data_IF_352943755368
#
_entry.id   IF_352943755368
#
_cell.length_a   1.000
_cell.length_b   1.000
_cell.length_c   1.000
_cell.angle_alpha   90.00
_cell.angle_beta   90.00
_cell.angle_gamma   90.00
#
_symmetry.space_group_name_H-M   'P 1'
#
loop_
_entity.id
_entity.type
_entity.pdbx_description
1 polymer ?
#
# COMPACT_ATOMS: atom_id res chain seq x y z
N UNK A 1 16.56 7.06 20.77
CA UNK A 1 17.80 6.20 19.93
C UNK A 1 17.69 4.38 20.38
N UNK A 2 15.65 3.73 19.74
CA UNK A 2 15.31 2.55 20.30
C UNK A 2 15.67 1.86 18.92
N UNK A 3 15.74 2.08 18.46
CA UNK A 3 16.05 0.80 16.73
C UNK A 3 17.68 0.12 16.54
N UNK A 4 18.15 0.59 17.10
CA UNK A 4 19.49 0.12 17.35
C UNK A 4 19.53 -0.53 18.01
N UNK A 5 19.22 -1.21 19.81
CA UNK A 5 19.31 -2.44 20.36
C UNK A 5 17.92 -3.06 19.81
N UNK A 6 16.62 -2.84 19.04
CA UNK A 6 16.20 -3.94 18.57
C UNK A 6 16.41 -4.41 17.52
N UNK A 7 17.12 -3.78 16.48
CA UNK A 7 18.06 -4.31 15.08
C UNK A 7 19.11 -5.14 15.82
N UNK A 8 19.57 -5.13 16.41
CA UNK A 8 20.74 -6.02 16.81
C UNK A 8 20.15 -6.83 17.88
N UNK A 9 19.15 -7.13 18.79
CA UNK A 9 18.36 -8.46 18.88
C UNK A 9 17.63 -8.93 17.91
N UNK A 10 17.16 -8.69 16.67
CA UNK A 10 16.75 -9.36 15.72
C UNK A 10 17.41 -9.89 15.24
N UNK A 11 18.79 -9.18 14.59
CA UNK A 11 20.01 -10.16 14.29
C UNK A 11 20.85 -11.67 15.02
N UNK A 12 20.18 -11.18 16.53
CA UNK A 12 21.00 -12.06 17.08
C UNK A 12 19.90 -13.49 16.92
N UNK A 13 18.60 -13.08 17.07
CA UNK A 13 17.86 -14.20 16.27
C UNK A 13 17.66 -14.77 15.08
N UNK A 14 17.81 -13.76 14.34
CA UNK A 14 18.49 -14.64 12.81
C UNK A 14 19.78 -15.62 12.84
N UNK A 15 21.11 -15.17 13.73
CA UNK A 15 22.21 -15.99 13.59
C UNK A 15 22.22 -17.05 14.27
N UNK A 16 22.15 -16.89 16.04
CA UNK A 16 22.19 -17.58 16.68
C UNK A 16 20.98 -18.63 17.61
N UNK A 17 19.80 -17.87 17.00
CA UNK A 17 17.95 -18.27 17.60
C UNK A 17 17.71 -18.39 18.57
N UNK A 18 17.01 -19.35 19.37
CA UNK A 18 16.30 -19.02 20.54
C UNK A 18 16.14 -20.50 21.15
N UNK A 19 16.81 -20.62 22.37
CA UNK A 19 16.83 -22.22 23.26
C UNK A 19 15.26 -22.06 23.85
N UNK A 20 14.61 -22.42 23.77
CA UNK A 20 13.01 -22.96 24.15
C UNK A 20 13.10 -24.90 24.65
N UNK A 21 13.35 -24.56 26.10
CA UNK A 21 13.03 -26.42 26.26
C UNK A 21 13.99 -27.32 25.73
N UNK A 22 15.71 -26.78 25.40
CA UNK A 22 16.74 -27.70 25.17
C UNK A 22 16.40 -27.42 23.58
N UNK A 23 15.54 -27.13 22.81
CA UNK A 23 15.29 -26.84 21.29
C UNK A 23 16.01 -25.44 21.09
N UNK A 24 17.23 -25.58 20.31
CA UNK A 24 17.30 -24.35 19.60
C UNK A 24 16.75 -24.42 18.30
N UNK A 25 15.72 -22.77 18.24
CA UNK A 25 14.79 -22.53 17.07
C UNK A 25 15.34 -21.26 16.61
N UNK A 26 15.85 -21.63 15.35
CA UNK A 26 16.30 -20.19 14.34
C UNK A 26 14.39 -19.64 13.44
N UNK A 27 15.31 -18.35 13.26
CA UNK A 27 14.56 -17.51 12.81
C UNK A 27 14.66 -16.77 11.58
N UNK A 28 13.66 -16.72 11.03
CA UNK A 28 13.55 -16.65 8.99
C UNK A 28 12.83 -15.16 9.31
N UNK A 29 13.19 -13.93 9.15
CA UNK A 29 12.23 -12.55 9.43
C UNK A 29 11.76 -12.47 7.61
N UNK A 30 10.77 -11.86 7.76
CA UNK A 30 9.80 -11.18 6.43
C UNK A 30 9.49 -9.85 7.00
N UNK A 31 9.76 -9.03 6.23
CA UNK A 31 8.75 -7.71 5.86
C UNK A 31 7.88 -7.10 5.10
N UNK A 32 7.06 -6.80 5.48
CA UNK A 32 6.15 -5.94 4.46
C UNK A 32 5.43 -4.42 5.20
N UNK A 33 5.37 -3.66 4.41
CA UNK A 33 4.76 -2.29 5.10
C UNK A 33 3.98 -1.69 3.50
N UNK A 34 3.59 -0.04 3.62
CA UNK A 34 3.58 0.55 2.96
C UNK A 34 4.97 1.01 2.21
N UNK A 35 4.89 1.37 0.95
CA UNK A 35 5.65 1.78 0.09
C UNK A 35 6.67 2.66 0.68
N UNK A 36 6.52 3.89 1.50
CA UNK A 36 7.68 4.89 2.23
C UNK A 36 7.86 4.24 3.13
N UNK A 37 7.26 3.49 4.37
CA UNK A 37 8.27 3.00 5.18
C UNK A 37 9.16 1.54 4.77
N UNK A 38 9.05 0.74 3.59
CA UNK A 38 9.81 0.01 2.82
C UNK A 38 10.53 0.84 2.34
N UNK A 39 10.46 1.74 1.89
CA UNK A 39 11.99 2.54 0.72
C UNK A 39 12.85 2.97 2.05
N UNK A 40 11.96 3.84 2.94
CA UNK A 40 12.75 3.97 4.42
C UNK A 40 13.84 3.06 4.66
N UNK A 41 12.96 2.12 5.23
CA UNK A 41 13.70 0.92 6.00
C UNK A 41 15.00 0.97 5.29
N UNK A 42 14.90 0.12 3.69
CA UNK A 42 15.32 0.27 2.94
C UNK A 42 16.85 0.71 2.41
N UNK A 43 16.62 2.13 3.06
CA UNK A 43 17.53 3.15 2.33
C UNK A 43 17.26 3.76 0.73
N UNK A 44 16.51 3.50 0.50
CA UNK A 44 16.00 3.69 -1.22
C UNK A 44 15.35 5.08 -1.28
N UNK A 45 15.43 5.03 -2.92
CA UNK A 45 14.65 6.54 -3.27
C UNK A 45 13.39 6.68 -2.89
N UNK A 46 12.69 8.06 -3.23
CA UNK A 46 11.24 8.06 -3.26
C UNK A 46 10.52 6.97 -4.27
N UNK A 47 9.20 6.97 -4.11
CA UNK A 47 8.66 6.65 -5.71
C UNK A 47 8.23 7.16 -6.54
N UNK A 48 8.72 8.51 -6.51
CA UNK A 48 9.15 9.00 -8.18
C UNK A 48 10.19 9.21 -8.39
N UNK A 49 11.19 8.59 -7.77
CA UNK A 49 12.89 8.91 -8.39
C UNK A 49 12.94 7.54 -9.66
N UNK A 50 13.82 8.14 -10.09
CA UNK A 50 14.27 7.47 -11.68
C UNK A 50 13.86 5.89 -11.35
N UNK A 51 14.90 5.72 -10.49
CA UNK A 51 15.11 3.97 -9.97
C UNK A 51 14.01 3.75 -8.67
N UNK A 52 12.67 3.34 -8.79
CA UNK A 52 11.92 3.59 -8.49
C UNK A 52 11.87 1.92 -7.82
N UNK A 53 12.07 0.78 -8.37
CA UNK A 53 12.27 -0.57 -7.93
C UNK A 53 12.89 -0.82 -7.00
N UNK A 54 12.74 -1.44 -5.29
CA UNK A 54 13.26 -2.01 -4.76
C UNK A 54 13.96 -3.21 -5.51
N UNK A 55 13.06 -4.08 -6.20
CA UNK A 55 13.42 -5.86 -6.55
C UNK A 55 14.23 -5.38 -7.56
N UNK A 56 14.01 -4.88 -8.56
CA UNK A 56 14.63 -4.71 -9.65
C UNK A 56 15.31 -3.56 -10.44
N UNK A 57 16.68 -3.58 -11.08
CA UNK A 57 17.07 -2.40 -11.41
C UNK A 57 16.28 -1.08 -12.87
N UNK A 58 15.04 -1.48 -13.20
CA UNK A 58 14.05 -0.73 -13.88
C UNK A 58 14.58 0.62 -13.39
N UNK A 59 14.60 1.39 -14.75
CA UNK A 59 14.42 3.19 -14.78
C UNK A 59 13.19 3.45 -14.98
N UNK A 60 12.71 4.77 -14.68
CA UNK A 60 11.45 5.26 -15.60
C UNK A 60 11.78 5.38 -16.67
N UNK A 61 12.78 5.09 -17.41
CA UNK A 61 13.06 5.42 -19.10
C UNK A 61 12.64 4.02 -19.83
N UNK A 62 12.35 3.19 -18.92
CA UNK A 62 12.28 1.43 -19.79
C UNK A 62 10.74 1.39 -19.48
N UNK A 63 10.03 2.49 -18.50
CA UNK A 63 8.86 1.51 -18.19
C UNK A 63 7.35 1.18 -19.36
N UNK A 64 8.07 2.14 -20.49
CA UNK A 64 7.56 1.82 -21.77
C UNK A 64 7.28 0.81 -22.45
N UNK A 65 8.51 0.35 -22.24
CA UNK A 65 9.27 -1.18 -22.95
C UNK A 65 8.22 -2.66 -22.11
N UNK A 66 6.75 -2.48 -22.65
CA UNK A 66 6.17 -3.54 -21.75
C UNK A 66 6.63 -5.20 -22.63
N UNK A 67 7.56 -5.29 -23.37
CA UNK A 67 8.30 -6.50 -23.87
C UNK A 67 9.45 -6.70 -23.01
N UNK A 68 9.85 -5.90 -22.17
CA UNK A 68 10.79 -6.02 -21.07
C UNK A 68 10.35 -6.74 -19.82
N UNK A 69 10.75 -8.04 -19.55
CA UNK A 69 10.72 -8.56 -18.63
C UNK A 69 11.93 -8.11 -17.70
N UNK A 70 11.25 -8.22 -15.99
CA UNK A 70 11.97 -7.53 -15.23
C UNK A 70 11.73 -8.51 -13.93
N UNK A 71 12.82 -8.97 -13.07
CA UNK A 71 13.21 -10.09 -12.30
C UNK A 71 13.45 -9.49 -10.71
N UNK A 72 12.99 -9.99 -9.68
CA UNK A 72 13.66 -9.58 -8.54
C UNK A 72 15.03 -10.64 -8.86
N UNK A 73 16.05 -9.71 -9.21
CA UNK A 73 17.43 -9.69 -9.17
C UNK A 73 18.51 -8.70 -8.16
N UNK A 74 17.96 -7.91 -7.31
CA UNK A 74 18.37 -6.99 -6.48
C UNK A 74 18.85 -8.18 -5.27
N UNK A 75 19.74 -7.65 -4.57
CA UNK A 75 20.36 -8.50 -3.65
C UNK A 75 20.93 -7.78 -2.37
N UNK A 76 20.61 -7.94 -1.38
CA UNK A 76 20.84 -7.46 -0.06
C UNK A 76 21.98 -7.01 0.31
N UNK A 77 22.90 -8.11 -0.35
CA UNK A 77 24.51 -7.78 0.42
C UNK A 77 25.13 -6.87 -0.92
N UNK A 78 24.70 -6.86 -2.17
CA UNK A 78 24.89 -5.92 -3.05
C UNK A 78 24.71 -4.51 -2.88
N UNK A 79 23.19 -4.29 -2.11
CA UNK A 79 22.55 -3.28 -2.34
C UNK A 79 22.61 -1.86 -2.60
N UNK A 80 24.28 -1.46 -2.25
CA UNK A 80 24.97 -0.15 -2.48
C UNK A 80 25.45 -0.08 -4.07
N UNK A 81 25.90 -1.32 -4.54
CA UNK A 81 25.70 -1.37 -6.06
C UNK A 81 24.79 -0.64 -6.87
N UNK A 82 23.16 -0.87 -6.63
CA UNK A 82 22.41 -0.90 -7.20
C UNK A 82 22.24 0.53 -7.25
N UNK A 83 22.03 0.81 -8.33
CA UNK A 83 21.22 2.54 -8.33
C UNK A 83 19.75 2.72 -7.45
N UNK A 84 19.24 4.01 -7.07
CA UNK A 84 18.22 4.27 -6.29
C UNK A 84 18.44 3.64 -4.63
N UNK A 85 19.61 3.07 -4.48
CA UNK A 85 19.92 3.19 -2.41
C UNK A 85 20.81 4.05 -2.50
N UNK A 86 20.58 4.82 -1.43
CA UNK A 86 21.82 5.62 -0.89
C UNK A 86 21.91 5.52 0.64
N UNK A 87 21.87 4.62 1.50
CA UNK A 87 22.19 4.33 2.28
C UNK A 87 22.29 2.54 2.60
N UNK A 88 22.62 2.68 3.66
CA UNK A 88 22.39 0.81 3.92
C UNK A 88 21.16 0.60 4.91
N UNK A 89 20.17 -0.74 4.10
CA UNK A 89 19.02 -1.19 4.83
C UNK A 89 19.32 -1.38 6.40
N UNK A 90 18.01 -0.69 7.19
CA UNK A 90 17.67 -0.67 8.45
C UNK A 90 17.81 -2.37 9.22
N UNK A 91 16.86 -2.94 8.64
CA UNK A 91 17.35 -4.54 8.12
C UNK A 91 17.48 -5.07 7.54
N UNK A 92 18.78 -4.87 7.52
CA UNK A 92 19.96 -5.73 6.44
C UNK A 92 20.17 -7.32 6.30
N UNK A 93 19.66 -8.13 7.95
CA UNK A 93 19.45 -9.36 7.90
C UNK A 93 18.44 -9.93 7.12
N UNK A 94 17.48 -9.14 6.64
CA UNK A 94 16.45 -10.01 5.83
C UNK A 94 17.00 -9.83 4.46
N UNK A 95 16.60 -10.89 3.87
CA UNK A 95 16.97 -11.26 2.61
C UNK A 95 15.99 -10.22 1.90
N UNK A 96 16.73 -9.72 0.37
CA UNK A 96 15.60 -8.71 -0.11
C UNK A 96 14.14 -9.57 -0.66
N UNK A 97 14.06 -10.89 -0.67
CA UNK A 97 13.24 -11.63 -1.67
C UNK A 97 12.06 -11.70 -0.24
N UNK A 98 12.56 -11.53 0.47
CA UNK A 98 11.81 -11.64 2.12
C UNK A 98 11.12 -10.64 2.68
N UNK A 99 10.81 -9.23 2.02
CA UNK A 99 10.46 -8.25 1.74
C UNK A 99 9.54 -7.62 0.67
N UNK A 100 8.05 -8.37 1.10
CA UNK A 100 6.84 -8.82 0.62
C UNK A 100 6.38 -7.75 0.52
N UNK A 101 6.11 -7.51 -0.92
CA UNK A 101 4.76 -5.96 -1.39
C UNK A 101 3.33 -6.48 -0.59
N UNK A 102 2.99 -5.55 0.16
CA UNK A 102 1.60 -5.35 0.28
C UNK A 102 0.69 -5.10 -0.31
N UNK A 103 -0.28 -6.44 -0.18
CA UNK A 103 -1.27 -6.64 -1.23
C UNK A 103 -2.10 -5.58 -0.97
N UNK A 104 -2.78 -5.28 0.88
CA UNK A 104 -3.63 -4.35 0.74
C UNK A 104 -2.97 -2.62 -0.12
N UNK A 105 -2.19 -2.12 0.16
CA UNK A 105 -1.63 -1.32 -0.54
C UNK A 105 -1.35 -0.84 -2.00
N UNK A 106 -0.95 -2.51 -2.77
CA UNK A 106 -1.69 -2.45 -3.96
C UNK A 106 -2.84 -1.96 -4.46
N UNK A 107 -3.71 -3.01 -3.66
CA UNK A 107 -5.72 -2.66 -3.89
C UNK A 107 -5.62 -1.05 -4.05
N UNK A 108 -5.06 -0.27 -2.56
CA UNK A 108 -5.50 0.77 -2.30
C UNK A 108 -4.75 2.14 -3.67
N UNK A 109 -4.09 1.47 -3.55
CA UNK A 109 -2.99 2.56 -4.56
C UNK A 109 -2.98 2.88 -5.95
N UNK A 110 -3.24 1.59 -6.48
CA UNK A 110 -4.01 1.12 -8.03
C UNK A 110 -5.46 1.44 -7.96
N UNK A 111 -6.19 1.30 -7.14
CA UNK A 111 -8.04 2.31 -7.33
C UNK A 111 -7.68 3.58 -6.98
N UNK A 112 -7.04 4.11 -6.10
CA UNK A 112 -6.30 5.48 -6.16
C UNK A 112 -5.83 5.77 -7.80
N UNK A 113 -4.91 5.55 -8.60
CA UNK A 113 -4.76 5.56 -9.61
C UNK A 113 -5.74 6.37 -10.25
N UNK A 114 -6.23 4.66 -10.51
CA UNK A 114 -7.38 4.22 -11.62
C UNK A 114 -8.42 5.62 -11.64
N UNK A 115 -8.77 6.12 -10.49
CA UNK A 115 -10.14 6.71 -10.01
C UNK A 115 -9.62 8.33 -11.03
N UNK A 116 -8.45 8.87 -10.58
CA UNK A 116 -7.81 9.94 -10.14
C UNK A 116 -7.72 10.03 -12.07
N UNK A 117 -7.38 8.98 -12.91
CA UNK A 117 -7.35 8.78 -14.72
C UNK A 117 -8.66 9.35 -14.82
N UNK A 118 -9.64 8.72 -14.53
CA UNK A 118 -11.04 9.07 -14.91
C UNK A 118 -11.33 10.36 -14.71
N UNK A 119 -11.23 11.04 -13.64
CA UNK A 119 -11.33 12.00 -12.92
C UNK A 119 -10.76 13.20 -13.76
N UNK A 120 -9.56 13.03 -14.11
CA UNK A 120 -8.65 13.58 -15.24
C UNK A 120 -8.95 14.08 -16.42
N UNK A 121 -9.33 12.43 -17.19
CA UNK A 121 -9.74 12.70 -18.40
C UNK A 121 -11.48 13.69 -18.72
N UNK A 122 -11.96 13.65 -17.48
CA UNK A 122 -13.38 14.41 -17.75
C UNK A 122 -12.98 16.03 -17.54
N UNK A 123 -11.80 15.97 -16.67
CA UNK A 123 -11.64 17.40 -16.52
C UNK A 123 -10.54 18.01 -17.78
N UNK A 124 -10.22 17.52 -18.54
CA UNK A 124 -9.56 17.48 -19.66
C UNK A 124 -10.59 17.87 -21.07
N UNK A 125 -11.43 16.64 -20.42
CA UNK A 125 -12.55 17.20 -21.91
C UNK A 125 -13.92 18.61 -21.60
N UNK A 126 -13.46 19.29 -20.15
CA UNK A 126 -13.96 20.80 -20.02
C UNK A 126 -15.45 20.03 -19.20
N UNK A 127 -15.70 18.90 -18.92
CA UNK A 127 -17.09 18.31 -18.66
C UNK A 127 -17.21 18.62 -17.01
N UNK A 128 -15.74 18.61 -16.30
CA UNK A 128 -15.74 18.72 -15.14
C UNK A 128 -16.47 19.95 -14.06
N UNK A 129 -17.62 19.74 -14.50
CA UNK A 129 -18.77 20.82 -13.91
C UNK A 129 -19.51 20.76 -12.62
N UNK A 130 -20.38 21.33 -12.27
CA UNK A 130 -21.08 20.90 -11.32
C UNK A 130 -22.13 19.68 -11.51
N UNK A 131 -22.45 19.61 -12.40
CA UNK A 131 -23.37 18.93 -13.18
C UNK A 131 -22.57 17.14 -13.11
N UNK A 132 -21.61 17.26 -13.82
CA UNK A 132 -20.53 15.71 -13.08
C UNK A 132 -20.30 15.94 -12.28
N UNK A 133 -20.10 16.77 -11.03
CA UNK A 133 -20.06 16.43 -10.03
C UNK A 133 -21.35 15.66 -8.97
N UNK A 134 -22.01 16.43 -9.57
CA UNK A 134 -23.27 15.70 -8.75
C UNK A 134 -23.57 14.53 -9.35
N UNK A 135 -23.66 14.24 -10.04
CA UNK A 135 -23.65 13.03 -10.96
C UNK A 135 -22.78 11.49 -10.72
N UNK A 136 -21.53 12.08 -10.28
CA UNK A 136 -20.86 11.52 -9.60
C UNK A 136 -21.45 11.37 -8.40
N UNK A 137 -21.52 12.74 -7.70
CA UNK A 137 -21.81 11.98 -6.30
C UNK A 137 -23.51 11.25 -6.05
N UNK A 138 -23.79 10.91 -7.22
CA UNK A 138 -25.51 10.54 -7.12
C UNK A 138 -25.32 8.85 -7.36
N UNK A 139 -24.27 8.87 -7.84
CA UNK A 139 -23.92 7.12 -8.48
C UNK A 139 -23.08 6.52 -7.34
N UNK A 140 -22.07 7.43 -6.61
CA UNK A 140 -21.20 7.21 -5.07
C UNK A 140 -21.90 6.54 -4.40
N UNK A 141 -23.38 7.07 -4.36
CA UNK A 141 -24.54 6.89 -2.81
C UNK A 141 -25.31 5.87 -3.63
N UNK A 142 -25.46 5.31 -5.11
CA UNK A 142 -26.08 4.34 -5.20
C UNK A 142 -25.49 3.04 -4.69
N UNK A 143 -24.24 2.93 -4.95
CA UNK A 143 -23.46 2.03 -4.40
C UNK A 143 -22.82 2.14 -3.27
N UNK A 144 -23.63 3.17 -2.08
CA UNK A 144 -23.15 2.99 -0.89
C UNK A 144 -22.17 3.73 -0.30
N UNK A 145 -21.71 4.61 -0.90
CA UNK A 145 -19.97 5.68 -0.61
C UNK A 145 -20.14 6.64 -0.19
N UNK A 146 -19.77 7.15 0.79
CA UNK A 146 -20.63 8.59 1.20
C UNK A 146 -19.44 9.56 0.47
N UNK A 147 -19.47 10.08 -0.56
CA UNK A 147 -18.70 10.83 -1.25
C UNK A 147 -19.10 12.03 -1.75
N UNK A 148 -18.07 13.29 -1.61
CA UNK A 148 -18.22 14.54 -1.17
C UNK A 148 -17.05 15.40 -2.60
N UNK A 149 -17.05 16.30 -3.27
CA UNK A 149 -16.57 17.41 -3.60
C UNK A 149 -16.85 18.45 -2.96
N UNK A 150 -15.20 19.18 -2.52
CA UNK A 150 -15.74 20.72 -1.95
C UNK A 150 -14.00 21.42 -2.90
N UNK A 151 -14.18 23.02 -2.87
CA UNK A 151 -13.20 23.41 -3.55
C UNK A 151 -12.52 24.39 -2.35
N UNK A 152 -10.67 24.18 -2.54
CA UNK A 152 -10.35 23.89 -1.74
C UNK A 152 -9.64 25.59 -1.27
N UNK A 153 -9.58 25.95 -0.40
CA UNK A 153 -9.59 27.71 0.67
C UNK A 153 -8.76 28.51 -0.07
N UNK A 154 -9.01 29.69 -1.26
CA UNK A 154 -7.57 30.22 -1.89
C UNK A 154 -7.37 29.95 -3.18
N UNK A 155 -8.01 28.55 -3.97
CA UNK A 155 -7.78 28.45 -5.11
C UNK A 155 -9.05 27.86 -6.16
N UNK A 156 -9.10 27.49 -7.05
CA UNK A 156 -9.98 27.23 -8.30
C UNK A 156 -10.04 25.50 -7.90
N UNK A 157 -9.09 25.23 -7.35
CA UNK A 157 -9.18 23.88 -7.03
C UNK A 157 -9.99 22.69 -6.48
N UNK A 158 -10.99 22.01 -6.80
CA UNK A 158 -11.87 20.91 -6.64
C UNK A 158 -10.99 19.52 -5.93
N UNK A 159 -11.49 19.25 -4.24
CA UNK A 159 -11.11 18.78 -3.62
C UNK A 159 -11.86 17.31 -3.65
N UNK A 160 -12.07 16.28 -3.29
CA UNK A 160 -13.09 15.14 -3.20
C UNK A 160 -12.35 14.46 -1.92
N UNK A 161 -13.58 13.20 -1.22
CA UNK A 161 -13.68 12.72 -0.42
C UNK A 161 -12.92 11.40 -0.63
N UNK A 162 -11.56 11.40 0.07
CA UNK A 162 -10.60 10.04 -0.07
C UNK A 162 -11.45 8.73 0.16
N UNK A 163 -11.12 7.86 -0.27
CA UNK A 163 -12.07 6.49 -0.35
C UNK A 163 -11.28 5.77 0.60
N UNK A 164 -12.15 4.94 1.61
CA UNK A 164 -11.21 3.72 2.17
C UNK A 164 -11.36 2.73 1.25
N UNK A 165 -10.54 1.49 2.00
CA UNK A 165 -10.28 0.40 1.29
C UNK A 165 -11.84 -0.39 0.89
N UNK A 166 -12.69 -0.59 1.81
CA UNK A 166 -14.15 -1.25 1.16
C UNK A 166 -14.82 -0.61 -0.10
N UNK A 167 -14.80 0.72 0.49
CA UNK A 167 -15.48 2.26 -0.65
C UNK A 167 -14.48 1.79 -1.79
N UNK A 168 -13.32 1.77 -1.76
CA UNK A 168 -12.17 1.56 -2.98
C UNK A 168 -12.87 0.36 -3.96
N UNK A 169 -13.05 -1.18 -3.17
CA UNK A 169 -13.41 -1.65 -3.38
C UNK A 169 -15.02 -1.86 -4.65
N UNK A 170 -16.12 -1.25 -3.28
CA UNK A 170 -17.29 -0.80 -4.14
C UNK A 170 -17.09 -0.34 -5.49
N UNK A 171 -16.40 0.96 -5.11
CA UNK A 171 -16.30 2.04 -6.51
C UNK A 171 -15.57 1.12 -7.79
N UNK A 172 -14.33 0.72 -7.31
CA UNK A 172 -13.93 -0.64 -8.67
C UNK A 172 -14.85 -1.40 -9.10
N UNK A 173 -15.70 -2.16 -8.46
CA UNK A 173 -16.92 -3.28 -9.30
C UNK A 173 -17.67 -2.46 -9.49
N UNK A 174 -18.44 -1.31 -8.59
CA UNK A 174 -19.58 -1.55 -9.10
C UNK A 174 -20.29 -0.20 -9.42
N UNK A 175 -19.63 0.66 -9.62
CA UNK A 175 -19.31 2.59 -10.04
C UNK A 175 -20.18 2.45 -11.51
N UNK A 176 -21.02 2.97 -11.99
CA UNK A 176 -21.20 2.79 -13.60
C UNK A 176 -20.77 3.69 -13.99
N UNK A 177 -19.38 3.43 -15.04
CA UNK A 177 -18.55 4.41 -15.78
C UNK A 177 -19.67 5.22 -16.82
N UNK A 178 -20.89 4.92 -17.85
CA UNK A 178 -21.49 5.07 -17.89
C UNK A 178 -22.35 6.56 -17.95
N UNK A 179 -22.15 6.68 -16.57
CA UNK A 179 -22.76 8.07 -16.04
C UNK A 179 -22.05 8.85 -16.47
N UNK A 180 -20.45 8.94 -16.72
CA UNK A 180 -19.65 10.02 -17.02
C UNK A 180 -19.13 10.06 -18.06
N UNK A 181 -19.00 9.21 -19.15
CA UNK A 181 -18.21 8.25 -20.09
C UNK A 181 -18.84 7.92 -21.75
N UNK A 182 -18.77 8.50 -22.43
CA UNK A 182 -19.42 7.91 -23.36
C UNK A 182 -19.27 6.09 -23.63
N UNK A 183 -20.14 5.30 -24.15
CA UNK A 183 -20.32 4.30 -23.93
C UNK A 183 -18.84 3.40 -24.52
N UNK A 184 -18.23 3.81 -25.59
CA UNK A 184 -17.31 2.82 -25.79
C UNK A 184 -15.96 3.18 -25.12
N UNK A 185 -15.57 4.37 -24.02
CA UNK A 185 -14.70 4.28 -23.27
C UNK A 185 -15.09 3.75 -22.22
N UNK A 186 -16.31 3.99 -21.68
CA UNK A 186 -16.87 3.22 -20.13
C UNK A 186 -16.52 1.93 -20.24
N UNK A 187 -17.03 1.14 -21.48
CA UNK A 187 -16.81 -0.30 -21.47
C UNK A 187 -15.16 -0.95 -21.73
N UNK A 188 -14.34 0.18 -22.15
CA UNK A 188 -13.16 0.10 -21.91
C UNK A 188 -12.10 0.19 -20.95
N UNK A 189 -12.96 1.06 -19.89
CA UNK A 189 -12.25 1.53 -18.35
C UNK A 189 -13.12 0.37 -17.75
N UNK A 190 -14.73 -0.14 -17.88
CA UNK A 190 -14.73 -1.05 -16.89
C UNK A 190 -14.03 -2.49 -17.17
N UNK A 191 -13.91 -3.35 -18.74
CA UNK A 191 -12.76 -3.80 -18.70
C UNK A 191 -11.42 -3.86 -17.75
N UNK A 192 -10.51 -2.87 -17.84
CA UNK A 192 -9.71 -2.62 -17.00
C UNK A 192 -9.60 -2.67 -15.63
N UNK A 193 -10.94 -2.42 -15.36
CA UNK A 193 -11.38 -2.27 -13.64
C UNK A 193 -11.50 -3.54 -13.18
N UNK A 194 -12.37 -4.27 -13.85
CA UNK A 194 -12.71 -5.71 -14.03
C UNK A 194 -11.27 -6.48 -13.65
N UNK A 195 -10.61 -6.57 -14.66
CA UNK A 195 -9.24 -7.07 -14.86
C UNK A 195 -8.22 -6.84 -13.87
N UNK A 196 -8.21 -5.37 -13.26
CA UNK A 196 -7.83 -5.26 -11.99
C UNK A 196 -8.00 -6.11 -10.32
N UNK A 197 -9.45 -5.71 -10.56
CA UNK A 197 -10.31 -6.92 -9.68
C UNK A 197 -9.49 -7.96 -9.33
N UNK A 198 -10.02 -8.84 -10.64
CA UNK A 198 -9.55 -9.79 -10.68
C UNK A 198 -8.25 -10.27 -9.88
N UNK A 199 -7.50 -9.43 -10.66
CA UNK A 199 -5.77 -9.86 -10.12
C UNK A 199 -5.44 -9.79 -9.06
N UNK A 200 -6.47 -8.43 -8.38
CA UNK A 200 -6.85 -8.45 -6.46
C UNK A 200 -6.74 -9.76 -6.08
N UNK A 201 -8.15 -10.35 -6.78
CA UNK A 201 -8.70 -11.61 -5.74
C UNK A 201 -7.82 -12.83 -5.82
N UNK A 202 -7.48 -13.03 -7.15
CA UNK A 202 -6.01 -13.65 -7.58
C UNK A 202 -5.09 -13.50 -6.53
N UNK A 203 -4.41 -12.74 -6.35
CA UNK A 203 -3.49 -12.61 -5.21
C UNK A 203 -3.99 -12.98 -3.26
N UNK A 204 -5.01 -12.63 -3.77
CA UNK A 204 -5.25 -13.38 -2.37
C UNK A 204 -6.00 -14.41 -2.05
N UNK A 205 -5.70 -15.57 -3.48
CA UNK A 205 -6.21 -16.89 -3.40
C UNK A 205 -5.25 -18.05 -3.50
N UNK A 206 -4.36 -18.70 -2.48
CA UNK A 206 -4.04 -19.66 -2.48
C UNK A 206 -3.90 -20.82 -3.52
N UNK A 207 -4.90 -20.81 -4.12
CA UNK A 207 -4.81 -21.53 -5.53
C UNK A 207 -4.55 -21.05 -6.52
N UNK A 208 -3.78 -19.98 -7.04
CA UNK A 208 -3.58 -19.17 -7.59
C UNK A 208 -2.33 -19.52 -8.25
N UNK A 209 -2.11 -19.76 -9.68
CA UNK A 209 -1.43 -20.42 -10.30
C UNK A 209 -0.09 -19.50 -10.76
N UNK A 210 1.06 -18.85 -10.03
CA UNK A 210 2.10 -18.05 -10.27
C UNK A 210 1.91 -17.72 -12.22
N UNK A 211 2.55 -18.79 -12.78
CA UNK A 211 2.43 -18.47 -14.30
C UNK A 211 1.11 -17.95 -15.07
N UNK A 212 0.18 -18.31 -14.34
CA UNK A 212 -1.43 -17.75 -14.89
C UNK A 212 -1.55 -16.74 -14.43
N UNK A 213 -1.31 -15.90 -13.37
CA UNK A 213 -1.21 -14.21 -12.46
C UNK A 213 0.04 -13.68 -13.57
N UNK A 214 1.03 -13.78 -13.59
CA UNK A 214 1.89 -13.33 -14.70
C UNK A 214 1.86 -12.81 -15.80
N UNK A 215 0.97 -14.14 -16.99
CA UNK A 215 0.53 -13.62 -18.09
C UNK A 215 -1.28 -13.14 -17.82
N UNK A 216 -2.09 -13.07 -17.08
CA UNK A 216 -3.04 -12.50 -16.49
C UNK A 216 -2.78 -10.92 -16.38
N UNK A 217 -1.65 -10.72 -15.39
CA UNK A 217 -1.38 -8.86 -15.03
C UNK A 217 -0.77 -8.60 -16.44
N UNK A 218 -0.01 -9.56 -16.96
CA UNK A 218 0.53 -8.47 -18.57
C UNK A 218 -0.11 -8.42 -19.34
N UNK A 219 -1.21 -8.98 -19.17
CA UNK A 219 -2.18 -8.71 -20.46
C UNK A 219 -3.38 -7.46 -20.30
N UNK A 220 -3.32 -7.27 -18.70
CA UNK A 220 -3.61 -6.22 -18.11
C UNK A 220 -3.17 -4.96 -18.37
N UNK A 221 -1.14 -5.12 -18.09
CA UNK A 221 -1.10 -3.84 -18.61
C UNK A 221 -0.72 -3.78 -19.96
N UNK A 222 -0.62 -4.22 -20.65
CA UNK A 222 -0.80 -4.03 -22.77
C UNK A 222 -2.44 -3.22 -22.62
N UNK A 223 -3.47 -3.73 -21.76
CA UNK A 223 -4.95 -2.87 -21.81
C UNK A 223 -4.57 -1.95 -21.33
N UNK A 224 -3.87 -1.58 -20.02
CA UNK A 224 -3.74 -0.39 -19.81
C UNK A 224 -2.75 0.82 -20.87
N UNK A 225 -1.90 0.26 -21.70
CA UNK A 225 -0.96 0.96 -22.53
C UNK A 225 -1.47 1.45 -24.24
N UNK A 226 -2.24 0.14 -24.95
CA UNK A 226 -2.71 -0.14 -25.81
C UNK A 226 -2.62 1.04 -27.12
N UNK A 227 -1.89 1.78 -27.58
CA UNK A 227 -1.97 3.30 -28.17
C UNK A 227 -3.14 2.82 -29.38
N UNK A 228 -2.80 1.45 -30.18
CA UNK A 228 -3.51 1.31 -31.41
C UNK A 228 -4.86 1.51 -31.82
N UNK A 229 -5.44 0.79 -30.75
CA UNK A 229 -7.17 1.27 -30.19
C UNK A 229 -7.35 2.22 -29.76
N UNK A 230 -6.71 3.27 -29.55
CA UNK A 230 -6.89 4.45 -28.29
C UNK A 230 -6.45 3.77 -26.50
N UNK A 231 -5.13 4.15 -26.29
CA UNK A 231 -4.74 3.38 -25.36
C UNK A 231 -5.65 4.39 -24.10
N UNK A 232 -5.90 3.41 -22.75
CA UNK A 232 -6.27 4.27 -22.20
C UNK A 232 -5.70 5.01 -21.17
N UNK A 233 -4.35 4.70 -20.98
CA UNK A 233 -3.36 5.70 -20.20
C UNK A 233 -1.98 5.48 -20.93
N UNK A 234 -0.99 6.65 -20.25
CA UNK A 234 0.28 6.75 -21.03
C UNK A 234 1.38 5.89 -19.94
N UNK A 235 2.41 5.18 -20.31
CA UNK A 235 3.90 4.88 -19.59
C UNK A 235 4.16 5.57 -18.52
N UNK A 236 3.19 6.82 -18.34
CA UNK A 236 4.04 7.72 -17.21
C UNK A 236 2.79 7.58 -16.44
N UNK A 237 2.10 7.03 -16.29
CA UNK A 237 0.83 6.73 -15.81
C UNK A 237 0.95 5.71 -14.92
N UNK A 238 1.93 4.41 -15.39
CA UNK A 238 2.34 3.72 -14.56
C UNK A 238 3.10 3.79 -13.15
N UNK A 239 2.11 3.10 -12.37
CA UNK A 239 2.69 3.70 -10.43
C UNK A 239 3.68 2.31 -10.19
N UNK A 240 4.53 2.58 -9.14
CA UNK A 240 5.52 1.29 -8.87
C UNK A 240 4.32 0.54 -8.09
N UNK A 241 3.38 0.53 -7.58
CA UNK A 241 2.76 -0.88 -7.22
C UNK A 241 1.96 -1.19 -8.42
N UNK A 242 1.46 -0.39 -9.60
CA UNK A 242 1.83 -1.23 -10.86
C UNK A 242 2.58 -1.91 -11.71
N UNK A 243 3.68 -1.40 -11.72
CA UNK A 243 5.03 -2.03 -12.02
C UNK A 243 5.42 -3.69 -11.20
N UNK A 244 4.66 -3.41 -9.85
CA UNK A 244 5.29 -4.48 -8.33
C UNK A 244 4.23 -6.26 -8.82
N UNK A 245 3.02 -4.98 -9.15
CA UNK A 245 1.36 -6.19 -9.54
C UNK A 245 2.00 -6.93 -10.56
N UNK A 246 2.79 -6.16 -11.61
CA UNK A 246 2.68 -6.95 -13.00
C UNK A 246 4.26 -7.98 -13.10
N UNK A 247 4.99 -7.43 -12.58
CA UNK A 247 6.83 -8.16 -12.59
C UNK A 247 6.62 -8.71 -11.58
N UNK A 248 6.56 -8.49 -10.59
CA UNK A 248 6.99 -8.97 -8.77
C UNK A 248 6.11 -9.80 -8.40
N UNK A 249 4.68 -9.68 -7.94
CA UNK A 249 3.99 -10.34 -7.49
C UNK A 249 3.72 -11.88 -7.45
N UNK A 250 4.19 -11.89 -8.81
CA UNK A 250 3.90 -13.75 -9.18
C UNK A 250 5.28 -14.55 -8.82
N UNK A 251 6.25 -13.57 -9.10
CA UNK A 251 7.86 -14.59 -7.97
C UNK A 251 7.70 -14.55 -6.38
N UNK A 252 6.88 -13.60 -5.80
CA UNK A 252 6.17 -13.69 -4.96
C UNK A 252 5.65 -14.65 -3.99
N UNK A 253 4.44 -15.06 -5.08
CA UNK A 253 3.69 -16.40 -5.19
C UNK A 253 4.35 -17.41 -5.14
N UNK A 254 5.38 -17.33 -6.03
CA UNK A 254 5.97 -18.75 -6.14
C UNK A 254 7.35 -19.10 -5.28
N UNK A 255 7.96 -18.23 -4.48
CA UNK A 255 8.66 -18.23 -3.29
C UNK A 255 7.88 -18.43 -1.95
N UNK A 256 6.79 -17.90 -1.83
CA UNK A 256 6.33 -17.64 -0.70
C UNK A 256 4.70 -18.64 -0.86
N UNK A 257 4.92 -19.30 -1.43
CA UNK A 257 3.56 -20.28 -1.98
C UNK A 257 3.21 -21.07 -0.51
N UNK A 258 4.06 -21.37 0.42
CA UNK A 258 3.62 -22.05 1.42
C UNK A 258 2.79 -21.37 2.37
N UNK A 259 2.64 -20.56 2.25
CA UNK A 259 2.03 -18.78 3.40
C UNK A 259 1.05 -18.62 2.44
N UNK A 260 1.07 -17.96 1.05
CA UNK A 260 0.41 -17.54 0.45
C UNK A 260 1.08 -15.97 1.22
N UNK A 261 0.58 -14.88 -0.03
CA UNK A 261 0.64 -13.66 0.27
C UNK A 261 -0.26 -12.64 0.92
N UNK A 262 -1.47 -13.07 1.15
CA UNK A 262 -1.92 -13.24 2.00
C UNK A 262 -1.48 -12.82 3.79
N UNK A 263 -0.73 -13.57 3.98
CA UNK A 263 -0.31 -13.97 5.27
C UNK A 263 0.42 -12.80 5.59
N UNK A 264 1.13 -11.99 4.86
CA UNK A 264 1.94 -10.78 5.00
C UNK A 264 1.42 -9.90 4.66
N UNK A 265 -0.14 -9.19 4.57
CA UNK A 265 -1.02 -8.55 4.62
C UNK A 265 -0.95 -7.38 5.80
N UNK A 266 -0.58 -6.36 5.59
CA UNK A 266 -0.69 -4.95 6.51
C UNK A 266 -2.02 -4.80 7.20
N UNK A 267 -3.05 -5.04 6.60
CA UNK A 267 -4.31 -4.97 6.92
C UNK A 267 -4.45 -5.11 8.78
N UNK A 268 -4.16 -6.05 9.21
CA UNK A 268 -3.92 -6.11 10.60
C UNK A 268 -3.48 -4.81 11.53
N UNK A 269 -1.96 -4.62 11.09
CA UNK A 269 -1.29 -3.53 11.68
C UNK A 269 -2.16 -1.72 11.31
N UNK A 270 -2.92 -1.88 9.86
CA UNK A 270 -3.66 -0.48 9.78
C UNK A 270 -5.21 -0.80 10.82
N UNK A 271 -5.93 -2.41 10.91
CA UNK A 271 -7.11 -2.12 11.41
C UNK A 271 -6.52 -1.89 13.50
N UNK A 272 -5.34 -2.23 13.73
CA UNK A 272 -4.63 -1.61 14.69
C UNK A 272 -4.57 -0.81 15.08
N UNK A 273 -4.21 0.47 14.43
CA UNK A 273 -3.85 1.83 13.87
C UNK A 273 -4.84 2.84 14.32
N UNK A 274 -6.18 2.02 12.99
CA UNK A 274 -7.25 2.73 13.68
C UNK A 274 -7.83 2.65 14.80
N UNK A 275 -7.79 1.80 15.27
CA UNK A 275 -8.28 1.04 17.22
C UNK A 275 -7.91 1.80 17.89
N UNK A 276 -6.18 1.78 17.92
CA UNK A 276 -5.49 2.81 18.70
C UNK A 276 -5.76 4.49 18.61
N UNK A 277 -6.04 5.01 17.17
CA UNK A 277 -6.85 6.37 16.62
C UNK A 277 -8.01 6.62 17.70
N UNK A 278 -8.83 5.93 17.46
CA UNK A 278 -10.23 5.59 17.55
C UNK A 278 -10.46 5.85 19.90
N UNK A 279 -9.63 4.70 19.95
CA UNK A 279 -9.43 4.90 21.51
C UNK A 279 -8.55 5.76 22.16
N UNK A 280 -7.83 6.51 21.83
CA UNK A 280 -6.81 7.65 21.90
C UNK A 280 -6.71 9.14 22.03
N UNK A 281 -7.39 9.18 20.64
CA UNK A 281 -7.82 10.31 20.28
C UNK A 281 -9.18 10.51 19.60
N UNK A 282 -10.13 9.70 19.51
CA UNK A 282 -11.66 9.97 19.32
C UNK A 282 -11.64 10.82 18.41
N UNK A 283 -11.56 10.21 16.76
CA UNK A 283 -11.14 11.01 15.88
C UNK A 283 -10.42 12.66 15.67
N UNK A 284 -10.28 12.71 16.76
CA UNK A 284 -9.45 13.91 16.89
C UNK A 284 -7.64 14.46 15.89
N UNK A 285 -7.38 15.23 15.00
CA UNK A 285 -5.95 15.07 14.50
C UNK A 285 -4.83 15.29 16.00
N UNK A 286 -3.63 14.69 15.03
CA UNK A 286 -2.26 14.13 16.00
C UNK A 286 -1.82 15.42 16.67
N UNK A 287 -1.91 16.63 16.01
CA UNK A 287 -1.14 17.51 16.64
C UNK A 287 -1.34 18.75 17.54
N UNK A 288 -0.86 18.00 19.06
CA UNK A 288 -1.17 18.44 20.01
C UNK A 288 -1.17 19.95 20.15
N UNK A 289 -2.09 20.40 21.35
CA UNK A 289 -2.21 21.68 21.64
C UNK A 289 -0.52 22.25 22.11
N UNK A 290 0.02 23.85 21.98
CA UNK A 290 1.35 24.48 22.26
C UNK A 290 1.07 24.01 24.07
N UNK A 291 2.37 23.33 24.35
CA UNK A 291 3.18 23.72 25.80
C UNK A 291 4.22 22.65 26.13
N UNK A 292 5.24 23.62 26.53
CA UNK A 292 6.71 23.28 26.72
C UNK A 292 7.01 21.94 27.38
N UNK A 293 6.00 21.35 28.01
CA UNK A 293 6.13 20.33 28.98
C UNK A 293 5.76 18.52 28.69
N UNK A 294 5.10 18.68 27.45
CA UNK A 294 4.00 17.85 26.98
C UNK A 294 5.14 16.50 26.25
N UNK A 295 5.27 15.08 27.24
CA UNK A 295 5.38 13.81 26.63
C UNK A 295 4.33 13.86 25.13
N UNK A 296 5.37 13.19 24.00
CA UNK A 296 4.60 13.00 22.47
C UNK A 296 3.83 11.81 23.26
N UNK A 297 2.86 12.13 22.02
CA UNK A 297 1.59 11.04 21.67
C UNK A 297 2.04 9.67 21.96
N UNK A 298 2.80 9.26 21.08
CA UNK A 298 3.23 7.79 21.53
C UNK A 298 3.85 7.62 22.12
N UNK A 299 4.47 8.47 23.25
CA UNK A 299 5.22 8.00 24.55
C UNK A 299 4.26 7.91 25.64
N UNK A 300 3.03 8.59 25.51
CA UNK A 300 2.39 8.23 26.74
C UNK A 300 1.14 7.41 25.97
N UNK A 301 1.22 6.76 24.80
CA UNK A 301 0.05 5.13 24.32
C UNK A 301 0.93 4.03 24.97
N UNK A 302 2.65 4.16 24.52
CA UNK A 302 3.73 3.39 25.22
C UNK A 302 3.42 2.72 26.14
N UNK A 303 3.48 4.47 27.66
CA UNK A 303 3.65 3.92 28.90
C UNK A 303 2.12 3.74 29.49
N UNK A 304 1.16 3.37 28.69
CA UNK A 304 -0.48 3.08 28.97
C UNK A 304 -0.51 1.44 28.80
N UNK A 305 -0.15 1.16 27.50
CA UNK A 305 0.15 0.06 27.04
C UNK A 305 0.66 -0.81 28.28
N UNK A 306 2.38 -0.55 28.45
CA UNK A 306 2.68 -1.10 29.24
C UNK A 306 2.65 -1.16 30.80
N UNK A 307 1.52 0.14 31.17
CA UNK A 307 0.82 -0.36 32.68
C UNK A 307 -0.07 -1.05 32.48
N UNK A 308 -0.79 -1.22 31.00
CA UNK A 308 -1.75 -2.39 30.99
C UNK A 308 -1.17 -4.12 30.86
N UNK A 309 -0.02 -4.11 30.76
CA UNK A 309 0.32 -5.39 30.42
C UNK A 309 0.74 -5.83 31.87
N UNK A 310 1.42 -4.90 32.71
CA UNK A 310 2.21 -5.14 33.82
C UNK A 310 0.86 -5.44 34.57
N UNK A 311 -0.26 -4.74 34.48
CA UNK A 311 -1.69 -5.28 35.25
C UNK A 311 -2.22 -6.78 34.93
N UNK A 312 -1.64 -6.39 33.88
CA UNK A 312 -2.91 -8.35 33.43
C UNK A 312 -1.80 -9.00 33.50
N UNK A 313 -0.28 -9.13 33.49
CA UNK A 313 0.35 -10.33 33.92
C UNK A 313 0.34 -10.35 35.61
N UNK A 314 0.26 -9.38 36.27
CA UNK A 314 0.68 -9.36 38.21
C UNK A 314 -0.94 -9.72 38.66
N UNK A 315 -1.72 -10.36 37.78
CA UNK A 315 -3.15 -10.29 37.91
C UNK A 315 -4.20 -9.09 39.17
N UNK A 316 -3.71 -8.04 38.86
CA UNK A 316 -4.22 -6.99 39.82
C UNK A 316 -5.51 -6.49 39.48
N UNK A 317 -6.70 -6.90 40.37
CA UNK A 317 -8.48 -6.47 39.74
C UNK A 317 -8.40 -5.04 39.57
N UNK A 318 -7.25 -3.98 39.45
CA UNK A 318 -7.11 -2.59 39.31
C UNK A 318 -7.12 -2.38 37.65
N UNK A 319 -8.29 -2.74 36.84
CA UNK A 319 -7.89 -1.94 35.22
C UNK A 319 -7.60 -0.73 35.71
N UNK A 320 -6.37 -0.36 34.91
CA UNK A 320 -5.87 1.23 34.84
C UNK A 320 -7.10 1.98 33.58
N UNK A 321 -7.30 2.75 34.68
CA UNK A 321 -8.14 4.21 34.03
C UNK A 321 -7.75 4.48 32.41
N UNK A 322 -8.86 4.99 31.71
CA UNK A 322 -8.66 4.81 30.35
C UNK A 322 -7.98 6.30 30.55
N UNK A 323 -6.64 6.39 29.75
CA UNK A 323 -6.27 7.59 30.25
C UNK A 323 -6.58 8.55 28.63
N UNK A 324 -7.20 9.85 28.73
CA UNK A 324 -7.35 10.55 27.59
C UNK A 324 -5.97 11.21 27.15
N UNK A 325 -5.55 11.29 26.42
CA UNK A 325 -4.12 11.67 26.25
C UNK A 325 -4.77 13.21 26.34
N UNK A 326 -3.92 14.08 26.72
CA UNK A 326 -4.45 15.55 27.07
C UNK A 326 -3.89 16.04 25.28
N UNK A 327 -4.81 16.07 24.33
CA UNK A 327 -4.52 17.04 23.30
C UNK A 327 -3.88 18.19 23.72
#
# INVERSE_FOLDING_TARGET
MLMIPFRNELRELTEIGLIIGGINWMFNLYFSSDWKFLAICLGFNSANSLFFCPWCPISKKEMSNVNKEWSISKQMDCINIYNGHHSVPLFNMIPLDHWIPDELHIMLRITDRLWNLVLHEIQETGYFNDVAREIIVKEMNRIKVNFHFWQEKGCQTWSFTSLMGQDKLKVLQFFDLSTILPPTRARAIRMLWDGFYDLYMDIRNPATNPKTFKRNAKMWLKIFLTPSTGGLYRPNDITPYIHVLVFHIHEFMEKHKKWGLKSFSCAAVENKNHQQVSQFFRKTLRDGGNGANRKSAIVQILEFENRKLHYNINDSQVTPKMIKLQV
#
